data_IF_180582271318
#
_entry.id   IF_180582271318
#
_cell.length_a   1.000
_cell.length_b   1.000
_cell.length_c   1.000
_cell.angle_alpha   90.00
_cell.angle_beta   90.00
_cell.angle_gamma   90.00
#
_symmetry.space_group_name_H-M   'P 1'
#
loop_
_entity.id
_entity.type
_entity.pdbx_description
1 polymer ?
#
# COMPACT_ATOMS: atom_id res chain seq x y z
N UNK A 1 24.53 51.53 -16.29
CA UNK A 1 23.52 50.35 -16.23
C UNK A 1 24.20 49.16 -15.77
N UNK A 2 24.10 48.59 -15.11
CA UNK A 2 23.59 47.58 -13.74
C UNK A 2 23.25 46.12 -15.14
N UNK A 3 23.06 45.24 -14.22
CA UNK A 3 23.62 44.64 -12.52
C UNK A 3 23.77 42.99 -12.62
N UNK A 4 24.59 42.92 -11.62
CA UNK A 4 25.05 41.49 -11.33
C UNK A 4 23.78 40.54 -11.20
N UNK A 5 23.64 39.17 -11.68
CA UNK A 5 22.88 38.26 -10.67
C UNK A 5 23.45 37.56 -9.90
N UNK A 6 22.59 38.17 -8.54
CA UNK A 6 22.88 37.23 -7.51
C UNK A 6 22.05 35.68 -7.14
N UNK A 7 22.89 34.76 -7.25
CA UNK A 7 22.48 33.73 -7.06
C UNK A 7 21.63 33.70 -5.85
N UNK A 8 20.08 33.23 -5.55
CA UNK A 8 19.99 32.90 -4.63
C UNK A 8 19.04 31.79 -4.23
N UNK A 9 20.15 31.00 -3.10
CA UNK A 9 19.74 29.61 -2.71
C UNK A 9 18.43 29.24 -1.92
N UNK A 10 17.53 28.87 -2.54
CA UNK A 10 16.19 27.94 -1.64
C UNK A 10 16.83 26.52 -1.76
N UNK A 11 16.55 26.96 -0.91
CA UNK A 11 16.53 25.85 0.40
C UNK A 11 14.85 24.91 -0.39
N UNK A 12 14.77 23.76 -0.18
CA UNK A 12 13.64 22.96 -0.97
C UNK A 12 13.18 22.12 0.66
N UNK A 13 12.09 22.71 1.05
CA UNK A 13 11.46 21.83 1.90
C UNK A 13 10.70 21.15 1.38
N UNK A 14 9.81 20.09 1.67
CA UNK A 14 8.89 18.98 1.01
C UNK A 14 7.89 19.25 1.55
N UNK A 15 6.55 20.16 1.13
CA UNK A 15 5.36 20.73 1.06
C UNK A 15 4.61 20.71 -0.19
N UNK A 16 4.08 19.49 -0.89
CA UNK A 16 2.89 19.97 -1.64
C UNK A 16 2.64 18.51 -2.36
N UNK A 17 1.49 17.74 -1.54
CA UNK A 17 0.64 17.02 -2.64
C UNK A 17 -0.18 17.86 -3.65
N UNK A 18 0.47 16.81 -4.84
CA UNK A 18 -0.60 17.44 -5.86
C UNK A 18 -1.06 16.70 -6.37
N UNK A 19 -2.66 16.93 -5.93
CA UNK A 19 -3.40 16.68 -6.84
C UNK A 19 -3.37 16.38 -8.51
N UNK A 20 -3.33 15.61 -9.26
CA UNK A 20 -2.99 15.48 -10.92
C UNK A 20 -4.41 15.59 -11.13
N UNK A 21 -4.86 16.88 -11.43
CA UNK A 21 -5.90 16.30 -12.83
C UNK A 21 -5.59 15.89 -13.84
N UNK A 22 -6.11 15.05 -14.34
CA UNK A 22 -5.66 14.33 -15.40
C UNK A 22 -6.75 14.81 -16.51
N UNK A 23 -5.64 15.31 -17.38
CA UNK A 23 -5.49 16.31 -18.98
C UNK A 23 -4.54 16.57 -19.58
N UNK A 24 -4.03 15.82 -20.65
CA UNK A 24 -3.21 16.01 -21.70
C UNK A 24 -1.90 15.29 -21.30
N UNK A 25 -2.57 13.84 -22.20
CA UNK A 25 -1.42 12.89 -22.31
C UNK A 25 -0.32 13.28 -23.56
N UNK A 26 1.03 13.29 -23.09
CA UNK A 26 2.05 12.98 -23.63
C UNK A 26 2.80 11.25 -23.45
N UNK A 27 2.51 10.06 -24.42
CA UNK A 27 2.90 8.90 -24.43
C UNK A 27 4.22 7.93 -24.12
N UNK A 28 4.96 9.34 -24.27
CA UNK A 28 6.44 9.08 -23.89
C UNK A 28 7.65 8.93 -22.61
N UNK A 29 6.42 9.81 -21.71
CA UNK A 29 6.88 9.85 -20.73
C UNK A 29 6.69 8.70 -19.61
N UNK A 30 6.01 7.95 -20.01
CA UNK A 30 5.25 6.87 -18.61
C UNK A 30 5.98 5.58 -18.75
N UNK A 31 7.10 5.46 -19.88
CA UNK A 31 7.84 4.36 -20.15
C UNK A 31 9.23 4.22 -19.46
N UNK A 32 8.90 5.15 -18.29
CA UNK A 32 10.34 4.59 -17.16
C UNK A 32 9.74 4.90 -15.73
N UNK A 33 8.79 4.69 -15.25
CA UNK A 33 7.81 4.54 -14.36
C UNK A 33 7.94 3.06 -14.17
N UNK A 34 8.45 2.25 -13.18
CA UNK A 34 7.98 0.77 -12.39
C UNK A 34 7.93 -0.24 -12.79
N UNK A 35 8.83 -0.67 -13.59
CA UNK A 35 9.25 -2.45 -14.01
C UNK A 35 9.57 -2.88 -12.63
N UNK A 36 8.31 -3.42 -11.91
CA UNK A 36 8.64 -4.19 -10.38
C UNK A 36 7.55 -2.80 -8.97
N UNK A 37 7.26 -1.95 -9.61
CA UNK A 37 6.30 -1.17 -8.37
C UNK A 37 5.55 -1.66 -7.91
N UNK A 38 4.38 -1.52 -9.37
CA UNK A 38 3.04 -1.96 -8.82
C UNK A 38 2.46 -3.51 -9.78
N UNK A 39 1.69 -4.72 -9.37
CA UNK A 39 1.28 -5.49 -10.08
C UNK A 39 0.59 -5.30 -11.46
N UNK A 40 0.87 -5.86 -12.37
CA UNK A 40 0.39 -5.29 -13.95
C UNK A 40 -0.94 -5.76 -14.14
N UNK A 41 -1.07 -6.61 -13.44
CA UNK A 41 -2.79 -6.68 -13.13
C UNK A 41 -3.89 -5.61 -12.28
N UNK A 42 -3.44 -5.53 -11.42
CA UNK A 42 -4.18 -5.01 -10.40
C UNK A 42 -4.07 -3.97 -10.18
N UNK A 43 -2.80 -3.59 -10.27
CA UNK A 43 -2.22 -1.91 -10.20
C UNK A 43 -1.76 -1.55 -8.80
N UNK A 44 -2.10 -2.63 -8.17
CA UNK A 44 -1.72 -2.94 -6.20
C UNK A 44 0.24 -3.45 -6.35
N UNK A 45 0.24 -2.64 -5.27
CA UNK A 45 1.80 -2.40 -4.86
C UNK A 45 2.29 -4.17 -5.32
N UNK A 46 3.55 -4.56 -6.11
CA UNK A 46 4.02 -5.71 -6.06
C UNK A 46 4.72 -6.01 -4.68
N UNK A 47 5.15 -7.46 -4.67
CA UNK A 47 5.98 -7.85 -3.82
C UNK A 47 7.05 -7.33 -3.24
N UNK A 48 7.95 -7.12 -4.15
CA UNK A 48 9.08 -6.43 -3.72
C UNK A 48 8.94 -4.74 -3.76
N UNK A 49 7.93 -4.40 -3.90
CA UNK A 49 7.60 -3.02 -2.97
C UNK A 49 7.25 -3.11 -1.82
N UNK A 50 6.23 -3.99 -1.83
CA UNK A 50 6.03 -3.90 -0.54
C UNK A 50 7.10 -4.25 0.83
N UNK A 51 7.34 -5.27 0.68
CA UNK A 51 8.35 -5.24 1.78
C UNK A 51 9.46 -3.91 2.02
N UNK A 52 9.71 -3.00 1.04
CA UNK A 52 10.13 -1.92 1.36
C UNK A 52 10.07 -0.70 2.10
N UNK A 53 8.53 -0.76 1.28
CA UNK A 53 7.54 0.06 1.94
C UNK A 53 6.95 -0.17 3.54
N UNK A 54 7.08 -1.40 3.71
CA UNK A 54 6.73 -1.82 5.07
C UNK A 54 7.70 -1.82 6.34
N UNK A 55 9.15 -1.78 5.65
CA UNK A 55 10.41 -1.57 6.80
C UNK A 55 10.37 0.10 6.74
N UNK A 56 9.85 1.04 5.68
CA UNK A 56 9.96 1.96 5.94
C UNK A 56 8.98 2.72 6.91
N UNK A 57 7.36 1.88 7.18
CA UNK A 57 6.42 2.24 7.79
C UNK A 57 6.49 1.79 9.03
N UNK A 58 7.13 0.12 9.09
CA UNK A 58 7.56 -0.10 10.38
C UNK A 58 8.19 0.91 11.11
N UNK A 59 9.66 0.86 10.70
CA UNK A 59 10.57 2.48 10.98
C UNK A 59 9.75 3.56 11.85
N UNK A 60 9.50 3.92 11.33
CA UNK A 60 8.72 5.17 11.70
C UNK A 60 7.14 4.61 13.04
N UNK A 61 6.61 4.03 12.38
CA UNK A 61 5.75 3.25 13.52
C UNK A 61 6.30 2.92 14.93
N UNK A 62 7.31 2.15 14.74
CA UNK A 62 8.44 1.82 15.89
C UNK A 62 8.79 3.53 16.99
N UNK A 63 9.26 4.65 15.89
CA UNK A 63 9.32 6.25 16.25
C UNK A 63 8.45 6.40 17.34
N UNK A 64 7.28 6.23 16.64
CA UNK A 64 6.06 7.14 17.16
C UNK A 64 5.18 5.81 17.89
N UNK A 65 5.95 5.12 18.54
CA UNK A 65 4.73 4.37 19.18
C UNK A 65 3.60 3.75 18.72
N UNK A 66 3.51 3.52 17.72
CA UNK A 66 2.01 3.10 16.57
C UNK A 66 1.78 1.88 16.84
N UNK A 67 1.08 1.05 16.68
CA UNK A 67 0.93 -0.41 16.64
C UNK A 67 0.58 -0.31 15.35
N UNK A 68 1.08 -1.93 14.74
CA UNK A 68 0.81 -2.09 13.57
C UNK A 68 0.55 -3.29 13.26
N UNK A 69 -0.51 -3.67 12.59
CA UNK A 69 -1.40 -4.97 12.19
C UNK A 69 -1.13 -5.39 10.43
N UNK A 70 -1.11 -6.64 10.20
CA UNK A 70 -0.57 -7.65 8.98
C UNK A 70 -2.14 -8.10 8.89
N UNK A 71 -2.49 -7.78 8.03
CA UNK A 71 -3.97 -8.73 7.32
C UNK A 71 -3.18 -9.39 6.02
N UNK A 72 -3.50 -10.91 5.96
CA UNK A 72 -3.62 -11.43 4.70
C UNK A 72 -5.07 -11.65 4.52
N UNK A 73 -5.11 -11.43 2.91
CA UNK A 73 -6.60 -11.48 2.49
C UNK A 73 -6.51 -12.27 1.40
N UNK A 74 -7.18 -13.64 1.13
CA UNK A 74 -7.23 -14.61 0.24
C UNK A 74 -8.85 -14.34 -0.37
N UNK A 75 -8.47 -14.37 -1.93
CA UNK A 75 -9.77 -14.31 -3.04
C UNK A 75 -9.81 -16.07 -3.10
N UNK A 76 -11.03 -16.25 -3.41
CA UNK A 76 -11.74 -17.43 -4.06
C UNK A 76 -11.09 -17.69 -5.03
N UNK A 77 -11.05 -18.71 -5.96
CA UNK A 77 -10.91 -18.75 -7.43
C UNK A 77 -11.33 -17.92 -8.47
N UNK A 78 -11.08 -16.63 -8.77
CA UNK A 78 -12.10 -15.37 -9.37
C UNK A 78 -11.27 -15.24 -10.82
N UNK A 79 -12.15 -14.73 -12.04
CA UNK A 79 -11.78 -14.67 -12.93
C UNK A 79 -11.06 -13.48 -12.94
N UNK A 80 -9.91 -12.81 -13.73
CA UNK A 80 -9.49 -11.15 -13.34
C UNK A 80 -10.39 -10.29 -13.54
N UNK A 81 -11.19 -10.22 -14.21
CA UNK A 81 -12.26 -9.44 -13.83
C UNK A 81 -12.50 -8.70 -12.73
N UNK A 82 -13.16 -10.19 -11.96
CA UNK A 82 -13.61 -9.90 -11.01
C UNK A 82 -12.56 -9.52 -9.69
N UNK A 83 -11.34 -10.16 -9.96
CA UNK A 83 -10.30 -9.75 -9.01
C UNK A 83 -10.09 -8.28 -9.51
N UNK A 84 -9.92 -7.72 -9.94
CA UNK A 84 -9.48 -6.30 -10.79
C UNK A 84 -10.84 -5.52 -9.83
N UNK A 85 -11.71 -6.03 -9.65
CA UNK A 85 -12.58 -5.28 -9.25
C UNK A 85 -12.37 -5.56 -7.56
N UNK A 86 -12.18 -6.50 -7.47
CA UNK A 86 -11.78 -6.65 -5.44
C UNK A 86 -11.00 -6.36 -5.35
N UNK A 87 -9.54 -5.70 -5.90
CA UNK A 87 -8.62 -4.87 -5.56
C UNK A 87 -9.23 -3.38 -5.17
N UNK A 88 -10.22 -2.92 -6.85
CA UNK A 88 -10.15 -1.71 -6.74
C UNK A 88 -11.08 -1.17 -5.35
N UNK A 89 -12.19 -2.11 -4.90
CA UNK A 89 -13.06 -1.83 -3.59
C UNK A 89 -12.12 -1.77 -2.68
N UNK A 90 -10.86 -2.94 -2.37
CA UNK A 90 -10.48 -3.17 -1.51
C UNK A 90 -9.69 -1.60 -0.87
N UNK A 91 -9.12 -0.99 -2.00
CA UNK A 91 -8.22 0.12 -2.43
C UNK A 91 -9.00 1.36 -1.61
N UNK A 92 -10.18 1.26 -2.34
CA UNK A 92 -11.32 2.56 -1.62
C UNK A 92 -11.61 2.23 -0.63
N UNK A 93 -11.36 1.51 0.46
CA UNK A 93 -11.82 1.37 1.90
C UNK A 93 -10.51 1.21 2.30
N UNK A 94 -9.54 1.36 2.40
CA UNK A 94 -8.50 1.84 2.45
C UNK A 94 -7.93 3.32 2.78
N UNK A 95 -7.25 4.01 3.81
CA UNK A 95 -5.99 5.19 4.23
C UNK A 95 -5.06 5.31 3.62
N UNK A 96 -5.01 6.40 3.24
CA UNK A 96 -3.77 7.04 2.72
C UNK A 96 -2.66 6.02 3.57
N UNK A 97 -2.88 5.75 4.49
CA UNK A 97 -1.25 5.42 5.21
C UNK A 97 -0.94 3.75 4.97
N UNK A 98 -2.33 2.99 4.89
CA UNK A 98 -2.56 1.84 4.42
C UNK A 98 -1.35 0.92 3.61
N UNK A 99 -0.76 0.03 3.01
CA UNK A 99 -0.43 -0.97 2.52
C UNK A 99 -0.59 -1.89 1.75
N UNK A 100 -1.18 -2.28 0.64
CA UNK A 100 -1.99 -3.12 0.11
C UNK A 100 -1.15 -4.01 -0.96
N UNK A 101 -0.85 -4.56 -1.22
CA UNK A 101 -0.03 -5.74 -1.93
C UNK A 101 -0.61 -6.88 -2.90
N UNK A 102 -0.54 -7.04 -4.26
CA UNK A 102 -0.42 -8.61 -4.40
C UNK A 102 0.25 -9.51 -4.14
N UNK A 103 0.62 -10.15 -3.05
CA UNK A 103 1.88 -11.08 -2.98
C UNK A 103 1.91 -12.57 -3.45
N UNK A 104 -0.10 -12.78 -4.28
CA UNK A 104 0.95 -14.14 -5.27
C UNK A 104 -1.02 -13.71 -6.12
N UNK A 105 -1.42 -14.92 -6.76
CA UNK A 105 -2.67 -15.21 -7.63
C UNK A 105 -3.50 -14.50 -7.06
N UNK A 106 -4.23 -15.17 -6.01
CA UNK A 106 -5.65 -14.65 -5.21
C UNK A 106 -4.95 -13.77 -3.67
N UNK A 107 -3.76 -13.77 -3.38
CA UNK A 107 -3.40 -13.32 -2.04
C UNK A 107 -2.57 -12.17 -2.03
N UNK A 108 -3.42 -11.35 -1.08
CA UNK A 108 -2.87 -9.88 -0.83
C UNK A 108 -2.32 -9.52 0.49
N UNK A 109 -1.49 -9.28 0.82
CA UNK A 109 -1.14 -8.61 1.98
C UNK A 109 -1.71 -6.76 2.34
N UNK A 110 -1.97 -6.48 3.09
CA UNK A 110 -2.31 -5.05 3.84
C UNK A 110 -1.97 -5.14 5.23
N UNK A 111 -1.21 -3.63 5.09
CA UNK A 111 -0.30 -3.83 6.41
C UNK A 111 -0.96 -1.81 6.70
N UNK A 112 -1.51 -2.40 8.20
CA UNK A 112 -1.61 -0.50 8.76
C UNK A 112 -1.58 -0.16 9.65
N UNK A 113 -1.80 1.11 9.60
CA UNK A 113 -1.57 1.49 10.99
C UNK A 113 -2.30 1.34 12.44
N UNK A 114 -2.69 0.32 13.14
CA UNK A 114 -3.57 0.18 13.91
C UNK A 114 -3.32 -1.51 14.80
N UNK A 115 -4.05 -1.25 16.33
CA UNK A 115 -4.23 -2.09 16.95
C UNK A 115 -4.92 -3.35 16.58
N UNK A 116 -4.80 -4.96 16.71
CA UNK A 116 -5.59 -5.87 16.58
C UNK A 116 -7.24 -5.63 16.38
N UNK A 117 -7.78 -4.38 17.43
CA UNK A 117 -8.92 -4.27 17.40
C UNK A 117 -9.24 -2.98 15.75
N UNK A 118 -8.47 -2.30 15.61
CA UNK A 118 -8.44 -1.88 14.15
C UNK A 118 -8.69 -2.21 12.98
N UNK A 119 -7.42 -3.94 13.23
CA UNK A 119 -7.87 -4.75 12.21
C UNK A 119 -9.03 -5.68 12.03
N UNK A 120 -9.65 -5.57 12.80
CA UNK A 120 -11.13 -6.74 13.38
C UNK A 120 -11.79 -5.67 12.46
N UNK A 121 -12.08 -4.19 12.63
CA UNK A 121 -13.02 -3.55 12.67
C UNK A 121 -12.87 -3.37 10.58
N UNK A 122 -11.68 -3.32 10.51
CA UNK A 122 -11.50 -3.18 8.58
C UNK A 122 -11.86 -4.71 8.18
N UNK A 123 -11.30 -5.36 8.67
CA UNK A 123 -12.28 -6.77 8.16
C UNK A 123 -13.50 -7.23 8.38
N UNK A 124 -14.05 -6.74 8.80
CA UNK A 124 -15.51 -6.25 9.31
C UNK A 124 -16.13 -5.79 7.85
N UNK A 125 -15.60 -4.85 8.09
CA UNK A 125 -16.20 -4.11 6.99
C UNK A 125 -15.94 -4.10 5.44
N UNK A 126 -14.73 -4.55 5.11
CA UNK A 126 -14.30 -5.33 4.12
C UNK A 126 -15.62 -6.52 4.03
N UNK A 127 -15.39 -7.46 4.48
CA UNK A 127 -16.20 -8.61 4.69
C UNK A 127 -17.89 -7.93 4.29
N UNK A 128 -18.40 -6.78 5.30
CA UNK A 128 -19.68 -6.99 4.38
C UNK A 128 -20.11 -5.76 3.35
N UNK A 129 -18.55 -4.95 3.03
CA UNK A 129 -18.65 -4.22 1.38
C UNK A 129 -18.35 -5.54 -0.01
N UNK A 130 -17.42 -6.42 0.18
CA UNK A 130 -16.80 -6.94 -1.08
C UNK A 130 -17.73 -8.17 -1.22
N UNK A 131 -18.39 -8.40 -2.23
CA UNK A 131 -18.95 -9.44 -2.41
C UNK A 131 -18.35 -10.41 -3.34
N UNK A 132 -17.16 -10.97 -3.23
CA UNK A 132 -17.45 -12.53 -2.87
C UNK A 132 -17.13 -12.76 -1.30
N UNK A 133 -16.98 -13.92 -1.07
CA UNK A 133 -16.52 -14.40 0.42
C UNK A 133 -14.88 -14.24 0.00
N UNK A 134 -14.34 -13.35 1.00
CA UNK A 134 -13.16 -13.15 1.02
C UNK A 134 -12.65 -13.87 2.70
N UNK A 135 -11.63 -14.59 2.46
CA UNK A 135 -11.00 -15.49 3.98
C UNK A 135 -9.85 -14.12 4.35
N UNK A 136 -9.96 -13.81 5.57
CA UNK A 136 -9.07 -12.85 6.34
C UNK A 136 -8.24 -13.18 7.46
N UNK A 137 -7.00 -13.38 7.96
CA UNK A 137 -6.12 -13.77 8.74
C UNK A 137 -5.33 -12.72 9.42
N UNK A 138 -5.09 -11.79 10.90
CA UNK A 138 -4.34 -10.88 10.96
C UNK A 138 -3.40 -11.02 12.09
N UNK A 139 -2.37 -10.24 12.26
CA UNK A 139 -1.15 -10.68 13.41
C UNK A 139 -1.03 -9.27 13.48
N UNK A 140 -0.61 -9.05 14.73
CA UNK A 140 0.21 -7.69 15.26
C UNK A 140 1.78 -8.06 15.03
N UNK A 141 2.40 -6.49 14.11
CA UNK A 141 3.80 -6.64 14.17
C UNK A 141 3.99 -6.15 15.32
N UNK A 142 5.39 -7.10 15.97
CA UNK A 142 5.89 -6.50 17.24
C UNK A 142 6.94 -5.39 17.22
N UNK A 143 6.93 -4.83 18.06
CA UNK A 143 8.14 -3.32 18.06
C UNK A 143 9.40 -4.24 17.91
N UNK A 144 10.58 -3.85 16.77
CA UNK A 144 11.80 -4.34 16.30
C UNK A 144 11.25 -5.98 15.85
N UNK A 145 10.22 -6.33 15.40
CA UNK A 145 9.83 -7.44 14.02
C UNK A 145 9.75 -6.78 12.95
N UNK A 146 10.79 -8.10 11.90
CA UNK A 146 10.61 -7.44 10.74
C UNK A 146 9.34 -7.82 9.86
N UNK A 147 8.93 -7.73 8.83
CA UNK A 147 7.58 -8.14 8.13
C UNK A 147 7.66 -9.42 7.76
N UNK A 148 8.16 -9.82 7.80
CA UNK A 148 8.79 -11.31 6.83
C UNK A 148 7.93 -12.31 8.14
N UNK A 149 8.41 -11.49 9.10
CA UNK A 149 8.02 -13.14 10.55
C UNK A 149 6.49 -13.03 10.60
N UNK A 150 5.88 -11.83 10.57
CA UNK A 150 4.43 -11.39 10.35
C UNK A 150 3.72 -12.23 8.96
N UNK A 151 4.65 -12.00 7.65
CA UNK A 151 4.21 -12.80 6.80
C UNK A 151 3.68 -14.36 7.09
N UNK A 152 5.04 -14.88 7.52
CA UNK A 152 5.27 -16.24 7.60
C UNK A 152 3.94 -16.52 8.61
N UNK A 153 3.65 -16.13 9.53
CA UNK A 153 2.84 -16.44 10.73
C UNK A 153 1.40 -16.60 9.50
N UNK A 154 1.28 -15.80 8.82
CA UNK A 154 -0.21 -15.68 8.21
C UNK A 154 -0.02 -16.87 6.72
N UNK A 155 1.13 -17.43 6.73
CA UNK A 155 1.50 -18.27 5.58
C UNK A 155 1.31 -18.04 4.32
N UNK A 156 1.86 -16.75 3.92
CA UNK A 156 1.63 -16.09 2.78
C UNK A 156 2.83 -15.80 2.48
#
# INVERSE_FOLDING_TARGET
>A
MRAGIKAIRRTIGYEKALFIPCFLAEPSLMALFDEGIYDSLTGLLSPAYFYESAERLLSWAERSHHPVSLISIRLPDLNDDLLLKCARDLVSELRGGDLLARIGDQSFALLLLGDKLGAEQLIFRLRNTIKPELSFESTIIEVGEGIEAGLQRLSI
#
